data_IF_724520370117
#
_entry.id   IF_724520370117
#
_cell.length_a   1.000
_cell.length_b   1.000
_cell.length_c   1.000
_cell.angle_alpha   90.00
_cell.angle_beta   90.00
_cell.angle_gamma   90.00
#
_symmetry.space_group_name_H-M   'P 1'
#
loop_
_entity.id
_entity.type
_entity.pdbx_description
1 polymer ?
#
# COMPACT_ATOMS: atom_id res chain seq x y z
N UNK A 1 -2.70 -16.61 13.13
CA UNK A 1 -1.52 -16.23 13.59
C UNK A 1 -2.11 -14.39 13.87
N UNK A 2 -2.04 -13.72 15.12
CA UNK A 2 -2.11 -12.31 15.16
C UNK A 2 -0.85 -12.03 15.01
N UNK A 3 -0.34 -11.20 13.79
CA UNK A 3 0.62 -10.69 13.34
C UNK A 3 0.29 -9.38 13.72
N UNK A 4 1.66 -8.55 14.55
CA UNK A 4 1.72 -7.08 14.48
C UNK A 4 1.72 -6.42 13.24
N UNK A 5 0.69 -5.37 13.18
CA UNK A 5 0.84 -4.40 12.16
C UNK A 5 1.96 -3.64 11.83
N UNK A 6 1.89 -3.29 10.82
CA UNK A 6 3.30 -1.86 10.76
C UNK A 6 2.15 -0.67 10.03
N UNK A 7 1.65 0.76 10.46
CA UNK A 7 1.24 1.09 9.92
C UNK A 7 2.44 2.32 9.78
N UNK A 8 1.81 3.24 8.36
CA UNK A 8 2.84 4.12 7.73
C UNK A 8 1.68 5.21 7.39
N UNK A 9 2.17 6.66 8.26
CA UNK A 9 1.71 7.43 7.56
C UNK A 9 2.10 8.69 7.06
N UNK A 10 2.67 8.23 5.98
CA UNK A 10 2.62 9.24 4.52
C UNK A 10 2.21 10.81 4.82
N UNK A 11 3.02 11.58 3.66
CA UNK A 11 2.58 13.01 3.99
C UNK A 11 1.77 13.44 2.44
N UNK A 12 0.97 12.50 1.60
CA UNK A 12 -0.03 12.85 0.72
C UNK A 12 -1.51 12.88 1.61
N UNK A 13 -2.40 12.96 0.86
CA UNK A 13 -3.65 13.04 0.99
C UNK A 13 -4.08 11.93 2.04
N UNK A 14 -4.54 12.15 3.13
CA UNK A 14 -5.13 11.99 4.59
C UNK A 14 -6.69 11.69 4.68
N UNK A 15 -7.20 10.16 4.62
CA UNK A 15 -8.70 9.96 4.70
C UNK A 15 -8.79 9.67 5.77
N UNK A 16 -8.14 9.87 7.13
CA UNK A 16 -8.49 8.69 8.27
C UNK A 16 -7.73 7.61 8.29
N UNK A 17 -7.70 6.81 9.46
CA UNK A 17 -7.51 5.47 9.20
C UNK A 17 -8.53 4.61 9.26
N UNK A 18 -8.77 3.46 8.52
CA UNK A 18 -9.39 2.16 8.10
C UNK A 18 -9.75 1.65 9.41
N UNK A 19 -8.63 1.14 9.83
CA UNK A 19 -8.14 -0.02 10.92
C UNK A 19 -7.65 1.05 11.93
N UNK A 20 -7.79 1.22 13.17
CA UNK A 20 -7.02 1.52 14.71
C UNK A 20 -6.09 0.51 14.75
N UNK A 21 -4.51 0.88 14.46
CA UNK A 21 -3.59 0.25 15.78
C UNK A 21 -3.90 0.19 17.31
N UNK A 22 -3.73 -1.08 17.28
CA UNK A 22 -3.45 -1.07 19.06
C UNK A 22 -2.22 -1.17 19.71
N UNK A 23 -1.87 -1.49 20.69
CA UNK A 23 -0.78 -1.40 21.88
C UNK A 23 0.43 -2.53 20.86
N UNK A 24 0.02 -3.37 20.20
CA UNK A 24 0.83 -3.95 19.20
C UNK A 24 1.46 -3.89 17.70
N UNK A 25 0.79 -2.84 17.25
CA UNK A 25 1.11 -2.69 16.23
C UNK A 25 2.27 -1.90 16.57
N UNK A 26 2.79 -0.95 15.43
CA UNK A 26 4.39 -0.65 15.40
C UNK A 26 3.70 0.57 13.74
N UNK A 27 3.45 1.95 14.60
CA UNK A 27 3.20 3.13 13.63
C UNK A 27 4.64 4.58 13.58
N UNK A 28 4.57 4.52 12.15
CA UNK A 28 5.27 5.08 11.61
C UNK A 28 5.28 6.12 11.29
N UNK A 29 5.53 7.56 11.78
CA UNK A 29 5.18 9.05 10.70
C UNK A 29 6.24 9.12 9.83
N UNK A 30 6.06 8.96 8.63
CA UNK A 30 6.79 9.77 7.50
C UNK A 30 6.41 10.94 7.46
N UNK A 31 8.06 11.98 7.40
CA UNK A 31 8.06 13.49 7.31
C UNK A 31 6.50 14.14 7.66
N UNK A 32 5.45 15.19 6.83
CA UNK A 32 4.37 15.60 7.09
C UNK A 32 3.22 14.65 7.88
N UNK A 33 3.36 13.33 7.63
CA UNK A 33 2.72 12.59 8.40
C UNK A 33 2.13 12.83 9.45
N UNK A 34 3.15 13.25 10.29
CA UNK A 34 3.39 13.30 11.68
C UNK A 34 2.28 14.36 12.30
N UNK A 35 2.23 15.75 11.33
CA UNK A 35 0.85 16.29 11.45
C UNK A 35 -0.66 15.26 11.54
N UNK A 36 -0.64 14.67 10.84
CA UNK A 36 -1.81 14.01 10.44
C UNK A 36 -1.95 13.22 11.86
N UNK A 37 -1.33 12.28 12.40
CA UNK A 37 -0.90 11.80 13.48
C UNK A 37 -1.64 12.82 14.86
N UNK A 38 -0.52 14.03 14.93
CA UNK A 38 -0.87 15.29 16.05
C UNK A 38 -2.48 15.46 15.94
N UNK A 39 -2.98 15.17 14.62
CA UNK A 39 -4.49 15.74 14.31
C UNK A 39 -5.34 15.27 14.77
N UNK A 40 -4.94 13.65 14.64
CA UNK A 40 -5.65 12.41 14.67
C UNK A 40 -5.21 12.05 16.14
N UNK A 41 -4.93 12.27 16.98
CA UNK A 41 -4.46 11.84 18.38
C UNK A 41 -4.07 10.43 18.15
N UNK A 42 -3.31 9.86 17.44
CA UNK A 42 -2.41 8.94 17.12
C UNK A 42 -1.42 9.03 17.60
N UNK A 43 -0.71 8.06 18.22
CA UNK A 43 0.90 8.29 18.96
C UNK A 43 1.70 7.42 17.84
N UNK A 44 2.67 8.28 17.27
CA UNK A 44 3.54 7.21 16.04
C UNK A 44 4.74 6.78 17.18
N UNK A 45 5.25 5.58 17.21
CA UNK A 45 6.18 4.50 17.69
C UNK A 45 7.33 5.30 17.23
N UNK A 46 7.93 5.85 15.71
CA UNK A 46 9.06 6.28 15.38
C UNK A 46 8.39 7.25 14.16
N UNK A 47 9.05 8.51 14.45
CA UNK A 47 9.16 9.54 13.38
C UNK A 47 9.90 9.85 11.94
N UNK A 48 10.23 9.87 10.76
CA UNK A 48 11.43 10.34 9.98
C UNK A 48 11.14 10.81 9.54
N UNK A 49 12.00 11.27 8.56
CA UNK A 49 11.64 12.16 7.39
C UNK A 49 13.25 13.28 7.53
N UNK A 50 13.07 14.06 5.94
CA UNK A 50 13.84 15.25 6.18
C UNK A 50 13.39 16.55 7.06
N UNK A 51 12.33 16.47 7.06
CA UNK A 51 11.70 17.97 7.87
C UNK A 51 11.15 18.71 7.40
N UNK A 52 12.03 18.92 6.08
CA UNK A 52 12.41 20.55 5.26
C UNK A 52 10.67 20.75 5.00
N UNK A 53 9.75 20.18 5.12
CA UNK A 53 7.93 20.48 4.91
C UNK A 53 7.88 21.03 6.25
N UNK A 54 8.17 20.58 7.74
CA UNK A 54 7.86 20.99 8.48
C UNK A 54 8.55 22.18 9.18
N UNK A 55 9.89 22.66 8.55
CA UNK A 55 10.76 23.59 8.90
C UNK A 55 11.71 23.15 10.26
N UNK A 56 11.20 22.50 10.88
CA UNK A 56 12.26 22.31 12.18
C UNK A 56 11.75 20.52 12.21
N UNK A 57 12.70 19.66 12.94
CA UNK A 57 12.34 18.35 13.80
C UNK A 57 11.60 17.98 14.97
N UNK A 58 10.47 17.20 14.42
CA UNK A 58 9.44 17.38 15.84
C UNK A 58 9.28 17.05 17.07
N UNK A 59 8.77 17.14 18.08
CA UNK A 59 9.65 17.02 19.50
C UNK A 59 8.63 15.55 19.91
N UNK A 60 9.43 14.50 19.59
CA UNK A 60 8.89 13.13 19.94
C UNK A 60 10.06 12.66 20.38
N UNK A 61 10.16 11.17 21.18
CA UNK A 61 11.13 10.93 21.44
C UNK A 61 11.99 10.08 21.12
N UNK A 62 11.35 9.41 20.16
CA UNK A 62 12.18 8.46 18.76
C UNK A 62 12.16 9.37 17.41
N UNK A 63 12.89 10.39 17.27
CA UNK A 63 12.76 10.59 16.08
C UNK A 63 14.20 10.27 15.18
N UNK A 64 14.13 9.81 13.74
CA UNK A 64 15.21 9.54 13.13
C UNK A 64 15.28 10.71 11.49
N UNK A 65 15.77 11.68 11.97
CA UNK A 65 16.26 12.62 10.83
C UNK A 65 17.18 11.85 9.66
N UNK A 66 16.77 11.95 8.21
CA UNK A 66 17.27 11.84 7.14
C UNK A 66 17.81 13.09 6.75
N UNK A 67 18.88 12.60 5.46
CA UNK A 67 19.39 13.66 4.92
C UNK A 67 18.66 13.89 4.00
N UNK A 68 18.43 14.60 3.04
CA UNK A 68 17.46 15.64 2.50
C UNK A 68 17.93 14.65 0.67
N UNK A 69 18.90 14.72 0.48
CA UNK A 69 19.89 14.15 -0.54
C UNK A 69 20.18 12.54 -0.10
N UNK A 70 19.18 11.84 -0.75
CA UNK A 70 18.79 10.27 -0.24
C UNK A 70 18.08 9.48 -1.30
N UNK A 71 18.57 8.10 -1.73
CA UNK A 71 17.82 7.09 -3.10
C UNK A 71 16.60 7.14 -2.47
N UNK A 72 16.33 6.69 -1.04
CA UNK A 72 14.82 5.88 -0.79
C UNK A 72 14.31 7.33 -0.35
N UNK A 73 12.71 7.76 -0.61
CA UNK A 73 11.50 8.21 -0.44
C UNK A 73 11.21 7.94 1.25
N UNK A 74 10.84 9.15 2.11
CA UNK A 74 10.83 8.74 3.79
C UNK A 74 9.44 7.51 3.97
N UNK A 75 8.95 6.95 2.71
CA UNK A 75 7.83 5.60 2.71
C UNK A 75 8.56 5.08 2.79
N UNK A 76 9.28 4.67 1.99
CA UNK A 76 10.28 3.82 1.63
C UNK A 76 11.09 3.21 2.49
N UNK A 77 11.70 4.03 3.14
CA UNK A 77 12.40 4.02 4.28
C UNK A 77 11.99 3.48 5.39
N UNK A 78 10.21 4.15 6.17
CA UNK A 78 9.72 3.65 6.78
C UNK A 78 9.01 2.34 6.33
N UNK A 79 8.97 1.51 5.14
CA UNK A 79 8.93 0.21 4.92
C UNK A 79 9.96 -0.48 5.47
N UNK A 80 11.02 -0.06 4.38
CA UNK A 80 12.53 -1.18 5.34
C UNK A 80 12.53 -1.05 6.88
N UNK A 81 12.41 0.16 7.18
CA UNK A 81 12.03 0.09 8.66
C UNK A 81 11.32 -1.05 9.65
N UNK A 82 10.09 -1.00 9.33
CA UNK A 82 9.09 -2.37 9.49
C UNK A 82 9.78 -3.28 9.22
N UNK A 83 9.83 -3.44 8.25
CA UNK A 83 10.60 -4.99 7.66
C UNK A 83 11.79 -5.51 8.49
N UNK A 84 13.12 -5.09 8.87
CA UNK A 84 13.74 -4.82 9.40
C UNK A 84 13.69 -5.71 10.95
N UNK A 85 12.32 -4.78 11.20
CA UNK A 85 11.96 -4.87 12.75
C UNK A 85 11.12 -6.28 12.66
N UNK A 86 11.00 -6.75 11.17
CA UNK A 86 10.26 -8.52 11.21
C UNK A 86 9.15 -8.14 10.85
N UNK A 87 8.10 -6.98 10.58
CA UNK A 87 6.89 -6.78 10.19
C UNK A 87 6.92 -7.11 8.58
N UNK A 88 5.65 -7.93 8.75
CA UNK A 88 5.12 -8.68 7.32
C UNK A 88 3.68 -7.74 6.72
N UNK A 89 2.92 -7.28 7.51
CA UNK A 89 2.04 -6.40 7.40
C UNK A 89 2.09 -4.84 7.00
N UNK A 90 1.85 -4.08 6.01
CA UNK A 90 1.92 -2.76 6.23
C UNK A 90 0.78 -1.93 6.23
N UNK A 91 0.00 -1.27 6.36
CA UNK A 91 -0.68 -0.29 5.89
C UNK A 91 -0.55 0.96 6.17
N UNK A 92 -0.49 1.48 4.84
CA UNK A 92 0.13 2.78 3.74
C UNK A 92 -0.91 4.33 3.91
N UNK A 93 -1.13 5.04 4.57
CA UNK A 93 -2.28 6.20 4.60
C UNK A 93 -1.43 6.96 3.95
N UNK A 94 -2.10 8.43 3.39
CA UNK A 94 -0.97 9.58 3.09
C UNK A 94 0.03 9.07 2.04
N UNK A 95 -0.42 8.21 1.53
CA UNK A 95 1.04 7.76 0.63
C UNK A 95 0.05 7.71 -1.14
N UNK A 96 -1.14 8.99 -1.18
CA UNK A 96 -2.04 8.95 -2.55
C UNK A 96 -2.29 9.89 -2.77
N UNK A 97 -2.38 11.06 -4.11
CA UNK A 97 -2.91 12.21 -3.87
C UNK A 97 -1.45 13.12 -3.73
N UNK A 98 -2.34 14.58 -2.72
CA UNK A 98 -1.39 15.46 -2.73
C UNK A 98 -0.75 15.93 -4.29
N UNK A 99 0.40 16.96 -3.96
CA UNK A 99 0.88 17.96 -5.12
C UNK A 99 1.91 16.85 -5.96
N UNK A 100 2.66 15.84 -5.66
CA UNK A 100 3.25 15.28 -5.73
C UNK A 100 3.41 13.68 -6.54
N UNK A 101 2.29 13.89 -7.47
CA UNK A 101 2.08 12.74 -8.67
C UNK A 101 3.72 11.60 -8.77
N UNK A 102 4.72 12.13 -8.33
CA UNK A 102 5.44 11.37 -9.03
C UNK A 102 5.89 10.15 -7.51
N UNK A 103 5.62 10.76 -6.20
CA UNK A 103 5.67 10.35 -5.21
C UNK A 103 4.43 9.04 -5.04
N UNK A 104 3.25 9.39 -5.55
CA UNK A 104 1.88 8.52 -6.10
C UNK A 104 2.47 7.14 -7.03
N UNK A 105 3.69 7.33 -7.82
CA UNK A 105 3.78 6.56 -8.46
C UNK A 105 4.73 5.62 -7.57
N UNK A 106 5.98 6.09 -6.71
CA UNK A 106 6.92 5.67 -5.93
C UNK A 106 6.46 4.94 -4.92
N UNK A 107 4.70 5.32 -4.38
CA UNK A 107 4.25 4.41 -3.12
C UNK A 107 3.57 3.52 -3.88
N UNK A 108 2.96 3.08 -5.41
CA UNK A 108 2.59 2.13 -5.75
C UNK A 108 3.61 0.86 -6.54
N UNK A 109 5.02 1.31 -6.31
CA UNK A 109 5.66 0.84 -6.73
C UNK A 109 6.62 0.06 -5.62
N UNK A 110 6.54 1.03 -4.11
CA UNK A 110 6.42 0.50 -3.04
C UNK A 110 5.73 -1.29 -2.81
N UNK A 111 4.56 -1.41 -2.92
CA UNK A 111 3.63 -2.50 -2.89
C UNK A 111 4.22 -3.65 -3.65
N UNK A 112 5.29 -3.43 -4.30
CA UNK A 112 5.37 -4.73 -5.12
C UNK A 112 6.71 -4.97 -4.76
N UNK A 113 7.57 -3.88 -4.14
CA UNK A 113 9.01 -3.89 -2.88
C UNK A 113 8.60 -4.95 -1.86
N UNK A 114 7.19 -4.63 -1.19
CA UNK A 114 6.88 -5.51 0.07
C UNK A 114 6.71 -7.02 -0.39
N UNK A 115 5.48 -7.21 -1.60
CA UNK A 115 5.32 -8.38 -1.80
C UNK A 115 6.50 -8.78 -2.62
N UNK A 116 7.48 -8.78 -3.18
CA UNK A 116 9.05 -9.11 -3.14
C UNK A 116 9.89 -9.78 -2.04
N UNK A 117 8.96 -9.22 -0.75
CA UNK A 117 9.90 -9.71 0.73
C UNK A 117 9.05 -10.51 1.15
N UNK A 118 7.87 -11.19 0.78
CA UNK A 118 6.95 -11.85 1.09
C UNK A 118 6.49 -11.41 2.19
N UNK A 119 5.97 -9.83 2.26
CA UNK A 119 5.51 -9.29 3.18
C UNK A 119 3.89 -8.86 2.49
N UNK A 120 2.80 -8.45 2.91
CA UNK A 120 1.72 -7.60 2.24
C UNK A 120 1.85 -5.94 2.91
N UNK A 121 1.43 -5.77 1.89
CA UNK A 121 1.37 -3.93 1.97
C UNK A 121 -0.47 -3.59 1.13
N UNK A 122 -1.02 -2.63 2.12
CA UNK A 122 -2.06 -2.09 1.56
C UNK A 122 -2.02 -0.39 1.81
N UNK A 123 -2.48 0.21 0.65
CA UNK A 123 -2.27 1.54 0.38
C UNK A 123 -3.32 2.10 0.42
N UNK A 124 -3.92 3.12 1.53
CA UNK A 124 -4.96 3.50 1.44
C UNK A 124 -5.64 4.84 0.78
N UNK A 125 -6.64 4.96 -0.15
CA UNK A 125 -6.73 5.90 -0.73
C UNK A 125 -8.35 6.58 -0.27
N UNK A 126 -8.81 7.62 -0.82
CA UNK A 126 -10.31 8.35 -0.46
C UNK A 126 -11.09 7.15 -0.36
N UNK A 127 -11.83 6.61 -1.10
CA UNK A 127 -12.43 5.58 -1.84
C UNK A 127 -11.50 3.75 -2.59
N UNK A 128 -10.49 4.03 -2.13
CA UNK A 128 -10.29 2.88 -2.80
C UNK A 128 -8.65 1.98 -2.15
N UNK A 129 -8.48 1.38 -2.40
CA UNK A 129 -7.47 0.17 -1.57
C UNK A 129 -6.38 -0.41 -2.72
N UNK A 130 -5.28 -0.44 -2.75
CA UNK A 130 -3.94 -0.91 -3.54
C UNK A 130 -3.39 -1.71 -2.46
N UNK A 131 -3.04 -2.90 -3.54
CA UNK A 131 -2.34 -3.84 -2.89
C UNK A 131 -1.78 -4.52 -3.89
N UNK A 132 -0.44 -5.17 -3.69
CA UNK A 132 0.32 -6.12 -4.52
C UNK A 132 0.17 -7.26 -4.59
N UNK A 133 0.16 -8.59 -5.32
CA UNK A 133 0.35 -9.68 -5.43
C UNK A 133 1.66 -10.43 -5.87
N UNK A 134 2.39 -11.57 -5.37
CA UNK A 134 2.99 -11.84 -6.64
C UNK A 134 3.52 -13.49 -6.39
N UNK A 135 3.46 -14.40 -7.25
CA UNK A 135 2.95 -15.67 -7.35
C UNK A 135 2.29 -16.47 -6.76
N UNK A 136 0.66 -15.60 -6.93
CA UNK A 136 -0.17 -15.77 -5.15
C UNK A 136 -1.37 -15.83 -6.10
N UNK A 137 -2.42 -15.74 -5.19
CA UNK A 137 -3.70 -14.88 -5.33
C UNK A 137 -4.25 -14.39 -3.87
N UNK A 138 -5.62 -13.66 -4.29
CA UNK A 138 -6.20 -12.97 -3.65
C UNK A 138 -7.71 -13.52 -3.81
N UNK A 139 -8.51 -13.46 -2.70
CA UNK A 139 -9.94 -13.43 -2.86
C UNK A 139 -10.52 -12.31 -2.15
N UNK A 140 -11.19 -11.65 -3.44
CA UNK A 140 -12.28 -10.28 -2.80
C UNK A 140 -13.49 -10.35 -2.48
N UNK A 141 -14.17 -9.95 -1.43
CA UNK A 141 -15.68 -10.02 -1.31
C UNK A 141 -16.68 -8.61 -1.26
N UNK A 142 -17.28 -8.66 -2.06
CA UNK A 142 -17.96 -7.58 -1.44
C UNK A 142 -18.57 -7.26 -2.82
N UNK A 143 -19.05 -5.77 -3.38
CA UNK A 143 -19.30 -5.17 -4.39
C UNK A 143 -18.56 -3.31 -4.49
N UNK A 144 -18.67 -3.40 -6.19
CA UNK A 144 -18.19 -2.49 -6.09
C UNK A 144 -16.52 -2.38 -7.86
N UNK A 145 -15.80 -1.45 -7.83
CA UNK A 145 -14.75 -1.43 -9.06
C UNK A 145 -13.73 -1.89 -8.47
N UNK A 146 -13.02 -3.10 -9.50
CA UNK A 146 -11.33 -3.63 -9.42
C UNK A 146 -10.74 -3.22 -10.88
N UNK A 147 -9.42 -3.36 -10.73
CA UNK A 147 -8.26 -2.82 -11.15
C UNK A 147 -7.23 -3.54 -11.38
N UNK A 148 -6.62 -4.46 -12.52
CA UNK A 148 -5.32 -4.89 -11.90
C UNK A 148 -4.39 -4.48 -13.13
N UNK A 149 -3.15 -4.29 -12.56
CA UNK A 149 -2.23 -3.96 -13.09
C UNK A 149 -0.86 -4.61 -12.98
N UNK A 150 0.00 -5.10 -14.64
CA UNK A 150 1.23 -5.13 -14.47
C UNK A 150 2.39 -4.29 -14.16
N UNK A 151 3.35 -4.26 -13.45
CA UNK A 151 3.86 -3.03 -13.23
C UNK A 151 5.64 -3.48 -13.46
N UNK A 152 5.36 -4.85 -12.97
CA UNK A 152 7.20 -5.33 -13.69
C UNK A 152 7.30 -6.20 -15.23
N UNK A 153 7.19 -5.70 -16.05
CA UNK A 153 7.41 -6.48 -17.35
C UNK A 153 6.17 -7.08 -18.31
N UNK A 154 5.83 -8.13 -17.89
CA UNK A 154 5.14 -9.15 -17.87
C UNK A 154 4.45 -9.73 -16.68
N UNK A 155 3.51 -10.36 -16.04
CA UNK A 155 2.58 -11.06 -15.35
C UNK A 155 2.06 -12.30 -16.50
N UNK A 156 2.48 -13.66 -16.25
CA UNK A 156 1.34 -14.79 -16.83
C UNK A 156 0.67 -15.62 -15.74
N UNK A 157 0.00 -16.03 -16.62
CA UNK A 157 -1.13 -17.27 -15.64
C UNK A 157 -1.92 -16.46 -15.03
N UNK A 158 -2.81 -14.91 -15.63
CA UNK A 158 -3.08 -14.70 -14.92
C UNK A 158 -5.09 -14.56 -15.02
N UNK A 159 -5.21 -14.92 -13.73
CA UNK A 159 -6.69 -15.49 -13.81
C UNK A 159 -7.18 -14.86 -12.91
N UNK A 160 -8.72 -14.25 -13.20
CA UNK A 160 -10.01 -13.26 -13.11
C UNK A 160 -10.55 -14.51 -12.70
N UNK A 161 -11.73 -14.22 -11.99
CA UNK A 161 -13.13 -15.33 -11.68
C UNK A 161 -13.72 -14.24 -11.18
N UNK A 162 -14.96 -14.14 -11.34
CA UNK A 162 -16.06 -13.17 -10.05
C UNK A 162 -16.42 -11.97 -10.66
N UNK A 163 -15.29 -11.64 -11.69
CA UNK A 163 -15.46 -10.52 -11.91
C UNK A 163 -15.99 -10.14 -13.36
N UNK A 164 -16.49 -9.37 -13.60
CA UNK A 164 -17.11 -8.66 -15.10
C UNK A 164 -16.52 -8.96 -15.75
N UNK A 165 -15.17 -8.68 -16.50
CA UNK A 165 -14.29 -9.12 -17.18
C UNK A 165 -13.50 -10.13 -16.59
N UNK A 166 -13.54 -11.45 -17.26
CA UNK A 166 -13.07 -12.38 -16.13
C UNK A 166 -11.55 -12.94 -17.65
N UNK A 167 -10.51 -13.06 -17.00
CA UNK A 167 -9.64 -13.59 -17.36
C UNK A 167 -8.98 -15.36 -17.32
N UNK A 168 -9.07 -15.95 -17.96
CA UNK A 168 -8.26 -17.45 -17.75
C UNK A 168 -6.51 -17.72 -18.59
N UNK A 169 -5.81 -17.88 -17.56
CA UNK A 169 -4.67 -17.74 -17.76
C UNK A 169 -3.81 -17.15 -18.80
N UNK A 170 -4.34 -15.62 -18.32
CA UNK A 170 -3.85 -14.98 -19.58
C UNK A 170 -2.60 -14.25 -19.30
N UNK A 171 -1.72 -13.53 -20.36
CA UNK A 171 -0.78 -12.72 -19.88
C UNK A 171 -1.11 -11.28 -19.77
N UNK A 172 -0.85 -10.47 -18.71
CA UNK A 172 -0.87 -9.12 -18.83
C UNK A 172 0.71 -8.32 -19.10
N UNK A 173 0.83 -7.14 -19.81
CA UNK A 173 2.19 -6.74 -19.92
C UNK A 173 1.73 -5.27 -19.18
N UNK A 174 3.05 -4.40 -19.35
CA UNK A 174 3.22 -3.46 -18.17
C UNK A 174 2.98 -2.18 -19.22
N UNK A 175 2.71 -2.42 -20.28
CA UNK A 175 2.50 -1.07 -21.56
C UNK A 175 1.36 -1.62 -21.80
N UNK A 176 0.92 -2.31 -21.44
CA UNK A 176 -1.29 -2.37 -22.01
C UNK A 176 -2.39 -2.29 -20.59
N UNK A 177 -3.08 -1.20 -20.33
CA UNK A 177 -3.48 -1.38 -19.09
C UNK A 177 -4.98 -2.21 -19.77
N UNK A 178 -5.26 -3.70 -20.00
CA UNK A 178 -6.01 -4.59 -20.18
C UNK A 178 -6.83 -4.68 -18.50
N UNK A 179 -6.55 -4.50 -17.50
CA UNK A 179 -7.12 -4.88 -16.45
C UNK A 179 -8.14 -3.58 -15.73
N UNK A 180 -8.12 -2.73 -15.77
CA UNK A 180 -8.92 -0.98 -15.59
C UNK A 180 -10.23 -1.77 -15.97
N UNK A 181 -11.32 -0.51 -15.23
CA UNK A 181 -12.41 -0.64 -15.27
C UNK A 181 -13.32 -1.99 -15.27
N UNK A 182 -13.01 -2.98 -14.76
CA UNK A 182 -13.45 -4.27 -13.80
C UNK A 182 -14.36 -4.27 -12.99
N UNK A 183 -15.13 -4.72 -12.06
CA UNK A 183 -15.94 -4.92 -11.13
C UNK A 183 -16.33 -5.97 -10.90
N UNK A 184 -16.82 -6.64 -9.53
CA UNK A 184 -17.37 -7.23 -8.82
C UNK A 184 -18.46 -7.74 -10.01
N UNK A 185 -18.94 -8.96 -10.16
CA UNK A 185 -19.77 -9.79 -10.79
C UNK A 185 -20.53 -10.90 -10.06
N UNK A 186 -19.62 -11.19 -9.10
CA UNK A 186 -19.75 -12.52 -7.81
C UNK A 186 -20.07 -12.34 -6.59
N UNK A 187 -20.26 -12.58 -5.56
CA UNK A 187 -20.43 -11.95 -3.91
C UNK A 187 -18.91 -12.08 -3.38
N UNK A 188 -17.86 -13.06 -4.23
CA UNK A 188 -16.44 -13.19 -4.07
C UNK A 188 -16.02 -13.46 -5.15
N UNK A 189 -14.51 -12.75 -5.66
CA UNK A 189 -13.92 -12.56 -6.48
C UNK A 189 -12.48 -13.16 -6.46
N UNK A 190 -11.80 -13.87 -7.17
CA UNK A 190 -10.53 -14.72 -7.41
C UNK A 190 -9.49 -13.60 -8.36
N UNK A 191 -8.02 -13.28 -7.48
CA UNK A 191 -7.19 -12.32 -8.49
C UNK A 191 -6.04 -13.69 -8.65
N UNK A 192 -5.61 -13.90 -9.49
CA UNK A 192 -4.50 -14.89 -9.43
C UNK A 192 -3.18 -14.67 -9.97
N UNK A 193 -2.22 -14.57 -10.19
CA UNK A 193 -1.23 -14.70 -10.67
C UNK A 193 -0.11 -15.92 -10.99
N UNK A 194 0.38 -16.83 -11.68
CA UNK A 194 1.48 -17.92 -11.57
C UNK A 194 2.83 -17.46 -11.68
N UNK A 195 3.56 -16.58 -12.44
CA UNK A 195 4.67 -16.20 -12.64
C UNK A 195 4.72 -14.38 -13.32
N UNK A 196 4.88 -13.68 -11.89
CA UNK A 196 5.20 -11.94 -12.08
C UNK A 196 4.66 -11.47 -10.89
N UNK A 197 4.36 -10.58 -11.32
CA UNK A 197 3.36 -9.68 -10.15
C UNK A 197 2.31 -8.65 -10.46
N UNK A 198 1.06 -8.35 -9.77
CA UNK A 198 -0.05 -7.56 -9.94
C UNK A 198 -0.26 -6.85 -9.13
N UNK A 199 -0.25 -5.46 -9.22
CA UNK A 199 -0.92 -4.37 -8.44
C UNK A 199 -2.38 -4.34 -8.39
N UNK A 200 -2.94 -4.91 -7.49
CA UNK A 200 -4.69 -4.68 -7.58
C UNK A 200 -5.22 -3.54 -6.60
N UNK A 201 -6.08 -2.93 -7.35
CA UNK A 201 -7.12 -1.80 -6.72
C UNK A 201 -8.32 -2.13 -6.94
N UNK A 202 -8.87 -1.77 -5.67
CA UNK A 202 -10.90 -2.25 -5.27
C UNK A 202 -11.04 -1.06 -4.35
N UNK A 203 -12.33 -0.89 -4.60
CA UNK A 203 -13.24 0.23 -3.92
C UNK A 203 -13.04 -0.47 -2.33
N UNK A 204 -13.28 0.96 -1.20
CA UNK A 204 -12.73 0.62 -0.24
C UNK A 204 -13.99 -0.23 0.60
N UNK A 205 -15.02 -0.43 -0.07
CA UNK A 205 -16.21 -1.26 0.29
C UNK A 205 -15.84 -2.68 0.29
N UNK A 206 -15.17 -3.36 -0.45
CA UNK A 206 -14.50 -4.89 -0.83
C UNK A 206 -13.60 -5.10 0.45
N UNK A 207 -13.92 -6.33 0.75
CA UNK A 207 -13.27 -6.70 2.00
C UNK A 207 -12.43 -7.99 1.12
N UNK A 208 -10.98 -7.60 1.80
CA UNK A 208 -10.14 -9.49 1.38
C UNK A 208 -10.12 -10.33 2.00
N UNK A 209 -10.22 -11.54 1.96
CA UNK A 209 -10.44 -12.91 2.01
C UNK A 209 -8.98 -13.36 2.26
N UNK A 210 -8.49 -13.77 3.73
CA UNK A 210 -7.00 -14.78 3.80
C UNK A 210 -7.54 -16.13 3.79
#
# INVERSE_FOLDING_TARGET
MNGHECYIIGAGDFFGLREIPDDSDYVIAADAGYEYCRKNNIIPDLVLGDFDSLGAAPKHPNVVQLPVEKDDTDTVFAIKTGLEKGYRHFYIYGGLGGKRSDHTIANLQSLLYIANRKARGWLFGENCVWTAIKNSSISLKGEGSVAVFCFDGIARGVTLKGLKYELNNAEISSDFPIGVSNSMAAEEATIEVTDGALLVMYDIGIGEEN
#
